data_IF_546272731658
#
_entry.id   IF_546272731658
#
_cell.length_a   1.000
_cell.length_b   1.000
_cell.length_c   1.000
_cell.angle_alpha   90.00
_cell.angle_beta   90.00
_cell.angle_gamma   90.00
#
_symmetry.space_group_name_H-M   'P 1'
#
loop_
_entity.id
_entity.type
_entity.pdbx_description
1 polymer ?
#
# COMPACT_ATOMS: atom_id res chain seq x y z
N UNK A 1 -1.58 31.91 -5.46
CA UNK A 1 -1.47 31.87 -4.12
C UNK A 1 -1.19 30.80 -2.95
N UNK A 2 -0.27 30.63 -3.11
CA UNK A 2 0.40 29.05 -2.75
C UNK A 2 -0.14 28.90 -1.28
N UNK A 3 -1.14 28.50 -0.96
CA UNK A 3 -1.64 27.95 0.49
C UNK A 3 -0.39 26.46 0.73
N UNK A 4 0.73 27.62 1.56
CA UNK A 4 1.32 26.39 2.29
C UNK A 4 0.36 24.60 2.88
N UNK A 5 0.15 23.88 2.58
CA UNK A 5 -0.24 22.72 2.60
C UNK A 5 0.69 22.62 4.13
N UNK A 6 0.29 23.09 5.55
CA UNK A 6 0.72 22.86 6.71
C UNK A 6 0.82 21.73 6.65
N UNK A 7 2.00 21.35 7.23
CA UNK A 7 2.08 19.11 7.25
C UNK A 7 1.16 18.61 8.22
N UNK A 8 0.25 18.04 7.52
CA UNK A 8 -0.71 17.52 8.47
C UNK A 8 0.10 16.55 9.81
N UNK A 9 -0.05 17.00 10.76
CA UNK A 9 0.75 15.83 11.50
C UNK A 9 0.17 14.74 11.72
N UNK A 10 0.17 14.03 10.77
CA UNK A 10 -0.11 12.51 10.55
C UNK A 10 0.26 11.89 12.29
N UNK A 11 -0.98 12.27 13.03
CA UNK A 11 -1.18 11.02 14.00
C UNK A 11 -0.48 9.64 12.98
N UNK A 12 0.59 8.91 13.62
CA UNK A 12 0.73 7.34 13.10
C UNK A 12 -0.22 6.43 12.38
N UNK A 13 -1.76 7.16 12.38
CA UNK A 13 -2.44 6.44 12.69
C UNK A 13 -3.68 6.66 11.58
N UNK A 14 -2.99 7.63 10.80
CA UNK A 14 -4.50 8.23 9.38
C UNK A 14 -3.45 7.38 8.02
N UNK A 15 -4.16 6.80 7.58
CA UNK A 15 -3.42 5.84 6.05
C UNK A 15 -4.25 6.73 4.48
N UNK A 16 -3.58 7.33 3.51
CA UNK A 16 -4.15 7.48 2.45
C UNK A 16 -4.56 6.57 1.49
N UNK A 17 -6.15 6.59 1.69
CA UNK A 17 -6.37 5.56 0.57
C UNK A 17 -6.98 6.00 -0.59
N UNK A 18 -6.62 4.93 -1.67
CA UNK A 18 -6.86 5.56 -3.29
C UNK A 18 -8.13 4.03 -3.28
N UNK A 19 -9.00 4.73 -4.73
CA UNK A 19 -9.66 3.70 -5.60
C UNK A 19 -9.22 4.05 -7.03
N UNK A 20 -8.99 3.41 -7.99
CA UNK A 20 -8.43 3.40 -9.39
C UNK A 20 -9.65 3.10 -10.28
N UNK A 21 -10.57 3.78 -11.20
CA UNK A 21 -10.76 3.20 -12.36
C UNK A 21 -10.68 3.59 -13.60
N UNK A 22 -11.46 2.84 -14.25
CA UNK A 22 -11.06 3.28 -16.03
C UNK A 22 -11.62 4.47 -15.89
N UNK A 23 -11.30 5.13 -17.23
CA UNK A 23 -11.60 6.51 -17.59
C UNK A 23 -12.57 6.71 -19.26
N UNK A 24 -13.14 7.57 -19.11
CA UNK A 24 -13.46 7.66 -20.25
C UNK A 24 -12.90 7.21 -21.95
N UNK A 25 -11.28 7.95 -21.84
CA UNK A 25 -10.42 7.69 -22.69
C UNK A 25 -9.41 6.94 -22.66
N UNK A 26 -9.20 6.54 -23.34
CA UNK A 26 -7.75 4.92 -22.52
C UNK A 26 -6.52 5.73 -22.63
N UNK A 27 -6.72 6.89 -22.41
CA UNK A 27 -5.42 7.55 -21.88
C UNK A 27 -5.65 7.70 -20.53
N UNK A 28 -6.77 8.05 -19.97
CA UNK A 28 -7.01 8.96 -18.77
C UNK A 28 -7.47 7.28 -17.11
N UNK A 29 -7.30 8.14 -16.07
CA UNK A 29 -7.93 7.01 -14.93
C UNK A 29 -8.48 7.58 -14.07
N UNK A 30 -9.90 7.32 -13.41
CA UNK A 30 -10.07 8.07 -12.55
C UNK A 30 -9.63 7.85 -11.13
N UNK A 31 -9.81 8.63 -10.32
CA UNK A 31 -8.97 8.23 -9.36
C UNK A 31 -9.65 8.91 -8.19
N UNK A 32 -10.03 8.32 -6.86
CA UNK A 32 -10.67 9.12 -5.87
C UNK A 32 -9.62 9.03 -4.38
N UNK A 33 -9.72 9.32 -3.70
CA UNK A 33 -9.57 9.73 -2.46
C UNK A 33 -10.63 9.65 -0.99
N UNK A 34 -10.01 8.92 -0.26
CA UNK A 34 -10.33 9.30 1.18
C UNK A 34 -9.04 8.98 2.23
N UNK A 35 -8.96 9.68 3.34
CA UNK A 35 -8.24 9.51 4.75
C UNK A 35 -8.87 8.44 5.14
N UNK A 36 -7.92 7.51 5.99
CA UNK A 36 -8.79 6.65 7.09
C UNK A 36 -7.67 6.80 7.67
N UNK A 37 -8.36 6.99 9.15
CA UNK A 37 -8.23 6.79 10.51
C UNK A 37 -8.13 4.67 10.79
N UNK A 38 -6.94 4.27 11.29
CA UNK A 38 -6.69 2.98 11.48
C UNK A 38 -7.22 2.91 12.58
N UNK A 39 -8.35 2.19 13.47
CA UNK A 39 -8.56 2.12 14.71
C UNK A 39 -8.28 0.04 14.47
N UNK A 40 -7.30 0.02 15.79
CA UNK A 40 -6.79 -1.63 15.70
C UNK A 40 -7.65 -2.04 16.22
N UNK A 41 -8.77 -1.87 16.78
CA UNK A 41 -9.73 -2.17 17.90
C UNK A 41 -11.15 -2.40 16.85
N UNK A 42 -10.71 -1.74 15.82
CA UNK A 42 -12.24 -1.71 15.00
C UNK A 42 -13.21 -3.10 14.85
N UNK A 43 -13.75 -3.51 15.05
CA UNK A 43 -14.37 -4.68 14.65
C UNK A 43 -14.74 -5.05 13.38
N UNK A 44 -14.80 -4.03 12.54
CA UNK A 44 -14.65 -4.53 11.23
C UNK A 44 -13.40 -3.79 10.51
N UNK A 45 -12.55 -4.04 9.18
CA UNK A 45 -11.79 -2.84 8.32
C UNK A 45 -12.06 -1.93 7.81
N UNK A 46 -11.60 -0.62 8.52
CA UNK A 46 -11.67 0.51 8.09
C UNK A 46 -11.86 0.30 6.34
N UNK A 47 -10.61 -0.03 6.18
CA UNK A 47 -9.81 -0.25 4.52
C UNK A 47 -11.25 -0.98 3.55
N UNK A 48 -11.62 -1.95 3.93
CA UNK A 48 -12.47 -3.33 3.68
C UNK A 48 -13.75 -1.96 3.21
N UNK A 49 -14.21 -1.23 4.52
CA UNK A 49 -15.24 -0.36 4.33
C UNK A 49 -14.83 0.61 3.51
N UNK A 50 -14.02 1.25 3.54
CA UNK A 50 -13.63 2.26 2.56
C UNK A 50 -13.62 2.27 1.22
N UNK A 51 -12.98 0.98 0.95
CA UNK A 51 -13.12 0.34 -0.52
C UNK A 51 -14.63 0.08 -0.94
N UNK A 52 -15.63 -0.34 -0.32
CA UNK A 52 -16.81 -0.88 -0.72
C UNK A 52 -17.79 0.32 -0.84
N UNK A 53 -17.33 1.77 -0.32
CA UNK A 53 -17.52 2.70 -0.26
C UNK A 53 -17.04 3.33 -1.51
N UNK A 54 -16.19 3.56 -1.91
CA UNK A 54 -15.53 3.96 -3.18
C UNK A 54 -16.08 3.10 -4.51
N UNK A 55 -15.54 1.83 -4.43
CA UNK A 55 -16.67 0.83 -5.52
C UNK A 55 -18.05 1.36 -5.83
N UNK A 56 -18.83 2.03 -4.75
CA UNK A 56 -20.10 2.33 -5.06
C UNK A 56 -20.01 4.07 -5.63
N UNK A 57 -19.28 4.36 -5.46
CA UNK A 57 -18.66 6.04 -5.63
C UNK A 57 -18.21 6.15 -7.18
N UNK A 58 -17.69 5.27 -7.42
CA UNK A 58 -17.21 5.45 -9.29
C UNK A 58 -18.04 4.62 -10.35
N UNK A 59 -18.75 5.59 -10.92
CA UNK A 59 -19.77 5.40 -12.07
C UNK A 59 -19.03 3.96 -13.01
N UNK A 60 -17.58 3.88 -12.81
CA UNK A 60 -17.51 2.83 -13.77
C UNK A 60 -16.31 1.99 -13.29
N UNK A 61 -15.99 0.68 -13.92
CA UNK A 61 -15.35 -0.65 -12.74
C UNK A 61 -13.94 -0.12 -12.28
N UNK A 62 -14.06 -0.59 -10.93
CA UNK A 62 -12.70 -0.19 -10.27
C UNK A 62 -11.76 -1.17 -10.87
N UNK A 63 -10.37 -1.01 -10.83
CA UNK A 63 -9.50 -1.89 -11.22
C UNK A 63 -8.38 -2.19 -10.33
N UNK A 64 -8.04 -1.27 -9.40
CA UNK A 64 -7.60 -1.43 -8.22
C UNK A 64 -7.58 -0.66 -7.44
N UNK A 65 -6.77 -0.53 -6.21
CA UNK A 65 -6.82 0.20 -4.65
C UNK A 65 -5.21 0.34 -4.06
N UNK A 66 -5.27 1.65 -3.78
CA UNK A 66 -4.05 1.84 -3.20
C UNK A 66 -3.88 2.61 -1.89
N UNK A 67 -2.61 2.50 -1.08
CA UNK A 67 -2.54 3.31 -0.14
C UNK A 67 -1.22 4.29 -0.42
N UNK A 68 -0.88 5.57 0.55
CA UNK A 68 0.49 6.16 0.81
C UNK A 68 0.55 5.94 1.91
N UNK A 69 2.11 5.50 2.39
CA UNK A 69 2.24 5.49 3.89
C UNK A 69 3.37 6.04 3.66
N UNK A 70 3.49 6.37 5.17
CA UNK A 70 5.20 6.68 5.90
C UNK A 70 6.00 5.54 6.36
N UNK A 71 7.22 4.94 6.27
CA UNK A 71 8.14 3.83 6.38
C UNK A 71 9.46 4.69 6.80
N UNK A 72 10.65 3.76 6.66
CA UNK A 72 11.68 4.58 7.23
C UNK A 72 12.59 3.10 5.98
N UNK A 73 13.42 4.01 5.64
CA UNK A 73 14.40 3.11 4.65
C UNK A 73 16.08 3.28 4.44
N UNK A 74 16.96 2.54 4.08
CA UNK A 74 18.25 2.83 3.76
C UNK A 74 18.83 2.42 2.57
N UNK A 75 19.45 3.24 2.20
CA UNK A 75 20.41 3.36 0.70
C UNK A 75 21.48 2.71 0.48
N UNK A 76 21.27 1.56 0.54
CA UNK A 76 22.66 0.28 0.10
C UNK A 76 23.48 0.67 -1.58
N UNK A 77 24.46 1.53 -1.66
CA UNK A 77 24.67 2.04 -2.65
C UNK A 77 26.08 0.90 -3.64
N UNK A 78 26.18 -0.05 -2.56
CA UNK A 78 27.35 -1.13 -2.70
C UNK A 78 26.68 -2.38 -3.60
N UNK A 79 27.56 -3.17 -4.45
CA UNK A 79 27.06 -4.28 -4.88
C UNK A 79 26.64 -5.61 -4.53
N UNK A 80 27.33 -5.17 -2.83
CA UNK A 80 27.42 -6.44 -1.86
C UNK A 80 25.95 -6.73 -1.17
N UNK A 81 25.10 -6.36 -1.68
CA UNK A 81 23.18 -6.08 -1.04
C UNK A 81 23.13 -5.28 0.20
N UNK A 82 21.76 -6.00 0.76
CA UNK A 82 21.78 -4.95 1.91
C UNK A 82 22.30 -6.02 3.22
N UNK A 83 23.39 -5.23 3.95
CA UNK A 83 23.75 -5.75 4.73
C UNK A 83 23.26 -6.30 5.84
N UNK A 84 23.87 -7.49 6.76
CA UNK A 84 22.63 -8.21 7.76
C UNK A 84 22.06 -7.87 9.07
N UNK A 85 23.08 -6.46 9.31
CA UNK A 85 22.28 -5.90 10.60
C UNK A 85 21.82 -5.12 10.30
N UNK A 86 21.24 -4.45 9.18
CA UNK A 86 20.36 -3.56 8.59
C UNK A 86 19.40 -4.60 8.12
N UNK A 87 19.24 -6.28 7.79
CA UNK A 87 17.79 -6.73 8.11
C UNK A 87 17.36 -6.90 8.92
N UNK A 88 18.19 -7.50 10.20
CA UNK A 88 17.86 -7.44 11.55
C UNK A 88 17.32 -6.47 12.33
N UNK A 89 17.74 -5.18 11.92
CA UNK A 89 17.33 -4.17 12.44
C UNK A 89 15.73 -3.57 11.65
N UNK A 90 15.76 -4.23 10.40
CA UNK A 90 14.01 -3.64 10.04
C UNK A 90 13.65 -5.03 10.58
N UNK A 91 13.90 -6.48 10.92
CA UNK A 91 13.13 -7.38 11.87
C UNK A 91 12.37 -6.72 12.94
N UNK A 92 13.63 -6.23 13.50
CA UNK A 92 13.01 -5.69 15.29
C UNK A 92 11.96 -4.72 14.96
N UNK A 93 12.19 -4.14 13.73
CA UNK A 93 11.35 -2.62 13.55
C UNK A 93 12.48 -1.35 14.17
N UNK A 94 13.53 -1.58 14.26
CA UNK A 94 14.68 -0.51 14.59
C UNK A 94 15.50 0.11 13.98
N UNK A 95 15.18 -0.16 12.20
CA UNK A 95 15.81 0.74 11.56
C UNK A 95 15.77 1.88 11.44
N UNK A 96 15.13 2.86 11.99
CA UNK A 96 15.07 4.14 12.06
C UNK A 96 16.21 4.61 12.81
N UNK A 97 16.84 3.92 13.49
CA UNK A 97 18.09 4.21 15.24
C UNK A 97 19.32 4.31 14.07
N UNK A 98 19.25 3.50 13.32
CA UNK A 98 20.04 3.45 12.27
C UNK A 98 20.52 4.56 11.66
N UNK A 99 21.80 5.30 11.91
CA UNK A 99 22.51 6.38 11.27
C UNK A 99 22.02 6.86 9.99
N UNK A 100 21.72 5.58 8.75
CA UNK A 100 21.83 5.86 7.88
C UNK A 100 20.68 5.69 7.14
N UNK A 101 19.67 5.27 8.33
CA UNK A 101 18.19 5.06 7.82
C UNK A 101 17.28 6.69 7.79
N UNK A 102 16.37 6.90 6.73
CA UNK A 102 15.62 7.95 6.31
C UNK A 102 14.12 7.89 6.36
N UNK A 103 13.36 8.77 6.40
CA UNK A 103 11.97 8.66 6.81
C UNK A 103 11.61 8.79 5.11
N UNK A 104 10.89 7.61 4.69
CA UNK A 104 10.50 7.68 3.33
C UNK A 104 9.07 7.50 3.61
N UNK A 105 8.40 8.68 1.79
CA UNK A 105 7.48 8.26 1.36
C UNK A 105 7.09 6.63 0.56
N UNK A 106 6.02 5.60 0.86
CA UNK A 106 5.75 4.73 0.37
C UNK A 106 4.27 4.83 -0.20
N UNK A 107 4.48 4.41 -1.39
CA UNK A 107 3.15 4.46 -2.28
C UNK A 107 2.77 2.68 -3.13
N UNK A 108 1.63 2.18 -2.38
CA UNK A 108 1.08 0.79 -3.08
C UNK A 108 0.08 1.09 -3.80
N UNK A 109 0.08 0.20 -5.33
CA UNK A 109 -1.51 0.14 -5.77
C UNK A 109 -1.69 -1.30 -5.84
N UNK A 110 -2.22 -1.81 -5.69
CA UNK A 110 -2.80 -3.29 -5.77
C UNK A 110 -4.27 -3.49 -6.86
N UNK A 111 -3.70 -4.31 -7.94
CA UNK A 111 -5.27 -4.27 -9.01
C UNK A 111 -5.49 -5.69 -8.78
N UNK A 112 -6.74 -5.91 -9.65
CA UNK A 112 -8.04 -7.09 -10.05
C UNK A 112 -6.95 -8.20 -10.28
N UNK A 113 -5.80 -7.79 -10.91
CA UNK A 113 -5.12 -9.32 -11.77
C UNK A 113 -3.83 -9.61 -10.79
N UNK A 114 -3.86 -9.44 -9.53
CA UNK A 114 -3.03 -9.81 -8.52
C UNK A 114 -1.70 -9.09 -8.63
N UNK A 115 -1.34 -7.79 -9.16
CA UNK A 115 -0.23 -7.30 -9.51
C UNK A 115 -0.30 -6.31 -8.26
N UNK A 116 0.96 -6.01 -7.00
CA UNK A 116 1.09 -4.73 -6.93
C UNK A 116 2.19 -3.80 -7.16
N UNK A 117 2.36 -2.86 -7.25
CA UNK A 117 2.89 -2.04 -8.03
C UNK A 117 3.36 -0.67 -6.63
N UNK A 118 5.05 -0.57 -6.26
CA UNK A 118 5.27 0.05 -5.09
C UNK A 118 6.46 1.10 -5.77
N UNK A 119 6.16 2.26 -5.04
CA UNK A 119 7.14 3.29 -5.36
C UNK A 119 7.72 3.75 -4.07
N UNK A 120 8.86 4.65 -3.67
CA UNK A 120 9.07 5.11 -3.01
C UNK A 120 10.40 6.35 -2.92
N UNK A 121 9.72 7.44 -2.13
CA UNK A 121 10.32 8.66 -2.45
C UNK A 121 11.04 8.96 -1.60
N UNK A 122 12.39 9.17 -1.04
CA UNK A 122 12.62 10.18 0.03
C UNK A 122 12.36 11.27 1.00
N UNK A 123 11.81 11.60 2.31
CA UNK A 123 11.07 12.57 2.47
C UNK A 123 12.86 13.70 2.52
N UNK A 124 13.67 13.76 3.06
CA UNK A 124 14.88 14.39 3.10
C UNK A 124 15.63 14.79 1.59
N UNK A 125 15.59 13.40 0.44
CA UNK A 125 16.55 13.46 -0.68
C UNK A 125 15.40 13.45 -1.81
N UNK A 126 14.24 14.70 -2.13
CA UNK A 126 13.24 14.63 -2.82
C UNK A 126 13.75 14.00 -4.26
N UNK A 127 15.01 15.03 -4.77
CA UNK A 127 15.32 15.00 -5.98
C UNK A 127 15.92 13.39 -6.41
N UNK A 128 16.15 13.01 -5.71
CA UNK A 128 16.39 11.81 -6.22
C UNK A 128 15.05 10.77 -6.96
N UNK A 129 14.08 11.72 -6.94
CA UNK A 129 13.24 11.21 -7.42
C UNK A 129 12.41 9.77 -6.82
N UNK A 130 10.96 8.99 -7.39
CA UNK A 130 10.57 7.66 -7.02
C UNK A 130 11.90 6.59 -7.57
N UNK A 131 11.93 6.45 -6.56
CA UNK A 131 12.80 4.75 -6.65
C UNK A 131 12.17 3.56 -7.80
N UNK A 132 12.85 3.17 -8.69
CA UNK A 132 12.01 2.47 -9.86
C UNK A 132 10.77 1.77 -8.89
N UNK A 133 9.29 1.55 -10.07
CA UNK A 133 8.35 0.47 -9.36
C UNK A 133 8.69 -1.13 -9.20
N UNK A 134 8.75 -1.55 -8.04
CA UNK A 134 8.58 -3.27 -7.75
C UNK A 134 7.45 -3.69 -8.49
N UNK A 135 7.10 -4.47 -9.46
CA UNK A 135 5.81 -5.40 -9.90
C UNK A 135 6.30 -6.48 -9.68
N UNK A 136 5.15 -6.56 -8.30
CA UNK A 136 4.97 -8.27 -7.67
C UNK A 136 3.78 -9.02 -8.11
N UNK A 137 4.16 -10.33 -8.74
CA UNK A 137 2.59 -10.60 -8.47
C UNK A 137 2.75 -11.45 -6.97
N UNK A 138 1.07 -11.07 -6.54
CA UNK A 138 1.01 -11.09 -5.06
C UNK A 138 0.46 -13.03 -5.14
N UNK A 139 0.22 -13.60 -6.25
CA UNK A 139 -0.22 -15.09 -6.32
C UNK A 139 1.30 -15.85 -5.88
N UNK A 140 2.30 -15.62 -5.84
CA UNK A 140 3.34 -16.01 -5.60
C UNK A 140 3.54 -16.17 -4.55
N UNK A 141 2.76 -15.44 -3.76
CA UNK A 141 2.76 -15.24 -1.78
C UNK A 141 1.67 -15.18 -1.29
N UNK A 142 0.88 -16.16 -1.97
CA UNK A 142 -0.89 -15.97 -1.12
C UNK A 142 -0.99 -16.31 0.15
N UNK A 143 -0.24 -17.07 0.34
CA UNK A 143 -0.18 -17.66 1.99
C UNK A 143 0.44 -16.49 3.01
N UNK A 144 1.49 -15.42 2.43
CA UNK A 144 2.00 -14.24 3.13
C UNK A 144 0.77 -13.49 3.45
N UNK A 145 0.23 -13.52 2.50
CA UNK A 145 -0.85 -12.24 2.11
C UNK A 145 -2.13 -12.85 3.40
N UNK A 146 -2.40 -13.58 3.18
CA UNK A 146 -3.29 -14.29 4.07
C UNK A 146 -3.23 -13.59 5.29
N UNK A 147 -1.93 -14.29 5.74
CA UNK A 147 -1.36 -14.40 7.31
C UNK A 147 -1.08 -12.89 7.33
N UNK A 148 -1.16 -12.04 6.21
CA UNK A 148 -0.77 -10.41 6.67
C UNK A 148 -2.20 -9.77 6.92
N UNK A 149 -2.92 -10.25 6.26
CA UNK A 149 -4.58 -10.39 6.59
C UNK A 149 -5.12 -10.39 7.79
N UNK A 150 -4.53 -11.78 8.08
CA UNK A 150 -5.12 -11.99 9.46
C UNK A 150 -4.64 -11.19 10.79
N UNK A 151 -3.24 -11.10 10.21
CA UNK A 151 -2.71 -9.96 11.47
C UNK A 151 -3.31 -8.52 11.40
N UNK A 152 -3.91 -8.07 10.28
CA UNK A 152 -4.82 -6.69 10.55
C UNK A 152 -3.50 -5.87 9.65
N UNK A 153 -2.54 -6.33 8.93
CA UNK A 153 -1.90 -5.34 7.75
C UNK A 153 -2.65 -4.75 7.23
N UNK A 154 -2.59 -3.20 7.05
CA UNK A 154 -2.94 -2.56 6.47
C UNK A 154 -2.94 -2.80 4.70
N UNK A 155 -1.64 -2.86 4.55
CA UNK A 155 -1.52 -3.17 2.87
C UNK A 155 -2.31 -4.43 2.62
N UNK A 156 -2.33 -6.01 3.43
CA UNK A 156 -2.85 -6.66 2.95
C UNK A 156 -4.26 -6.57 2.76
N UNK A 157 -5.39 -6.00 3.71
CA UNK A 157 -6.42 -5.24 3.96
C UNK A 157 -6.48 -4.39 2.08
N UNK A 158 -5.76 -3.96 1.64
CA UNK A 158 -5.95 -2.95 0.29
C UNK A 158 -5.50 -4.38 -0.54
N UNK A 159 -4.65 -5.49 -0.11
CA UNK A 159 -4.43 -6.01 -1.24
C UNK A 159 -5.80 -7.10 -1.56
N UNK A 160 -6.16 -7.17 -0.17
CA UNK A 160 -7.61 -8.34 -0.71
C UNK A 160 -8.65 -7.38 -0.78
N UNK A 161 -8.84 -6.10 -1.02
CA UNK A 161 -9.98 -5.55 -1.54
C UNK A 161 -9.68 -5.26 -2.72
N UNK A 162 -8.42 -4.95 -3.24
CA UNK A 162 -8.67 -5.49 -5.18
C UNK A 162 -8.41 -6.94 -5.30
N UNK A 163 -8.39 -7.81 -4.82
CA UNK A 163 -8.73 -9.10 -5.57
C UNK A 163 -9.58 -9.39 -5.68
N UNK A 164 -10.60 -8.70 -4.74
CA UNK A 164 -12.03 -9.18 -5.05
C UNK A 164 -12.69 -8.46 -6.00
N UNK A 165 -11.93 -7.46 -7.09
CA UNK A 165 -12.79 -7.23 -7.69
C UNK A 165 -12.55 -8.36 -9.66
N UNK A 166 -11.84 -9.04 -8.89
CA UNK A 166 -12.04 -10.14 -10.37
C UNK A 166 -12.28 -11.50 -9.70
N UNK A 167 -13.09 -11.97 -8.63
CA UNK A 167 -13.12 -13.17 -7.91
C UNK A 167 -13.00 -14.63 -8.60
N UNK A 168 -12.90 -14.34 -10.56
CA UNK A 168 -12.84 -15.93 -10.81
C UNK A 168 -11.22 -16.19 -10.95
N UNK A 169 -10.34 -14.95 -11.47
CA UNK A 169 -8.90 -14.95 -11.31
C UNK A 169 -8.02 -15.49 -9.97
N UNK A 170 -8.64 -14.67 -8.82
CA UNK A 170 -8.53 -14.89 -7.55
C UNK A 170 -9.23 -15.75 -6.80
N UNK A 171 -9.59 -16.60 -6.88
CA UNK A 171 -10.73 -17.99 -6.28
C UNK A 171 -10.02 -18.62 -5.17
N UNK A 172 -8.66 -18.86 -5.66
CA UNK A 172 -7.76 -19.34 -4.49
C UNK A 172 -7.77 -18.31 -2.92
N UNK A 173 -7.11 -17.42 -3.35
CA UNK A 173 -6.87 -16.77 -2.39
C UNK A 173 -8.32 -16.20 -1.59
N UNK A 174 -9.08 -15.67 -2.35
CA UNK A 174 -10.63 -15.58 -1.96
C UNK A 174 -11.40 -16.50 -1.06
N UNK A 175 -11.12 -17.56 -1.35
CA UNK A 175 -11.57 -19.04 -0.69
C UNK A 175 -10.70 -19.40 1.30
N UNK A 176 -9.40 -18.91 1.12
CA UNK A 176 -9.17 -18.75 2.23
C UNK A 176 -8.71 -17.71 2.61
N UNK A 177 -9.40 -16.36 2.61
CA UNK A 177 -9.40 -15.07 2.80
C UNK A 177 -10.74 -15.47 3.81
N UNK A 178 -11.82 -16.21 3.34
CA UNK A 178 -13.26 -16.79 3.95
C UNK A 178 -13.41 -18.28 5.02
N UNK A 179 -12.16 -18.65 4.90
CA UNK A 179 -12.43 -19.43 5.94
C UNK A 179 -11.94 -19.52 7.27
N UNK A 180 -12.00 -18.21 7.57
CA UNK A 180 -11.49 -17.62 8.66
C UNK A 180 -12.34 -16.71 9.37
#
# INVERSE_FOLDING_TARGET
MMAERRADSAGSDTVHFWGFAHAETSTAQDAAYTAIMLDPDAERSPILDSAEWLIRRFTRRVWGFGLAYLTVGEIFPGADGVPPDAIQAAEAGLLSERATADPMCAATIFDARARAYTALTYTHLPELGPTPTWVNDTRAATDAWVTLFDQRAVAAHVWAAAITLDPRTNHAAITRLRSH
#
